data_IF_353018071157
#
_entry.id   IF_353018071157
#
_cell.length_a   1.000
_cell.length_b   1.000
_cell.length_c   1.000
_cell.angle_alpha   90.00
_cell.angle_beta   90.00
_cell.angle_gamma   90.00
#
_symmetry.space_group_name_H-M   'P 1'
#
loop_
_entity.id
_entity.type
_entity.pdbx_description
1 polymer ?
#
# COMPACT_ATOMS: atom_id res chain seq x y z
N UNK A 1 -8.87 23.81 -5.28
CA UNK A 1 -8.29 22.78 -5.49
C UNK A 1 -6.89 22.50 -4.55
N UNK A 2 -6.42 22.48 -3.55
CA UNK A 2 -5.41 22.39 -3.36
C UNK A 2 -4.16 21.98 -3.43
N UNK A 3 -2.83 22.29 -3.56
CA UNK A 3 -1.51 22.18 -4.26
C UNK A 3 -1.82 20.37 -3.80
N UNK A 4 -1.06 19.80 -2.58
CA UNK A 4 -1.64 18.71 -2.25
C UNK A 4 -2.81 17.56 -2.97
N UNK A 5 -4.24 18.03 -3.13
CA UNK A 5 -4.81 17.37 -4.05
C UNK A 5 -4.37 17.13 -5.41
N UNK A 6 -3.62 18.07 -6.18
CA UNK A 6 -3.09 18.36 -7.32
C UNK A 6 -2.40 17.15 -7.41
N UNK A 7 -1.46 17.10 -6.44
CA UNK A 7 -0.03 16.14 -6.09
C UNK A 7 -0.58 14.31 -5.75
N UNK A 8 -1.39 14.68 -5.52
CA UNK A 8 -1.89 13.09 -5.15
C UNK A 8 -2.85 13.11 -6.65
N UNK A 9 -3.74 13.31 -7.52
CA UNK A 9 -4.40 13.92 -8.86
C UNK A 9 -2.77 12.96 -9.85
N UNK A 10 -1.96 13.51 -9.70
CA UNK A 10 -0.27 13.62 -10.47
C UNK A 10 0.26 11.83 -9.97
N UNK A 11 0.05 11.75 -8.92
CA UNK A 11 0.76 10.69 -8.43
C UNK A 11 -0.21 9.29 -8.77
N UNK A 12 -1.77 9.35 -8.85
CA UNK A 12 -2.20 8.48 -9.71
C UNK A 12 -2.74 8.23 -10.62
N UNK A 13 -2.27 9.51 -11.56
CA UNK A 13 -2.56 9.09 -13.38
C UNK A 13 -1.03 8.63 -13.93
N UNK A 14 -0.38 8.48 -13.02
CA UNK A 14 1.26 7.58 -13.10
C UNK A 14 0.34 5.90 -13.64
N UNK A 15 1.04 4.99 -14.64
CA UNK A 15 0.70 3.64 -15.42
C UNK A 15 0.38 2.86 -14.02
N UNK A 16 1.70 3.05 -12.91
CA UNK A 16 1.41 1.99 -11.65
C UNK A 16 0.22 1.61 -11.18
N UNK A 17 -0.81 2.61 -11.32
CA UNK A 17 -1.74 2.37 -10.27
C UNK A 17 -3.22 1.32 -12.28
N UNK A 18 -3.64 0.04 -11.69
CA UNK A 18 -4.17 -0.61 -12.67
C UNK A 18 -5.88 0.20 -12.50
N UNK A 19 -5.92 0.76 -13.71
CA UNK A 19 -7.11 1.62 -14.18
C UNK A 19 -8.09 0.39 -14.14
N UNK A 20 -8.09 -1.00 -14.13
CA UNK A 20 -8.81 -1.97 -14.27
C UNK A 20 -9.91 -1.94 -13.21
N UNK A 21 -11.00 -1.48 -13.54
CA UNK A 21 -12.32 -0.96 -12.24
C UNK A 21 -13.02 -0.22 -12.96
N UNK A 22 -13.42 0.82 -13.71
CA UNK A 22 -14.18 1.36 -14.58
C UNK A 22 -15.14 0.33 -14.60
N UNK A 23 -15.93 -0.25 -13.89
CA UNK A 23 -17.22 -1.12 -14.48
C UNK A 23 -18.03 0.49 -14.40
N UNK A 24 -18.72 0.35 -16.09
CA UNK A 24 -19.51 1.48 -16.43
C UNK A 24 -20.83 0.52 -16.04
N UNK A 25 -21.70 0.90 -14.74
CA UNK A 25 -22.75 0.56 -14.34
C UNK A 25 -23.34 0.55 -13.13
N UNK A 26 -23.79 1.90 -12.29
CA UNK A 26 -24.44 1.89 -11.35
C UNK A 26 -23.69 1.60 -9.95
N UNK A 27 -24.24 2.71 -8.89
CA UNK A 27 -23.88 2.97 -7.60
C UNK A 27 -22.96 3.64 -7.24
N UNK A 28 -23.74 4.58 -6.66
CA UNK A 28 -22.49 5.92 -6.00
C UNK A 28 -21.52 5.69 -5.05
N UNK A 29 -21.03 3.94 -4.89
CA UNK A 29 -19.62 3.92 -4.13
C UNK A 29 -18.54 4.56 -5.02
N UNK A 30 -18.21 5.90 -4.11
CA UNK A 30 -16.93 6.18 -4.33
C UNK A 30 -15.60 4.95 -4.49
N UNK A 31 -14.91 4.91 -5.18
CA UNK A 31 -13.67 3.76 -5.23
C UNK A 31 -12.75 4.31 -4.31
N UNK A 32 -12.24 3.16 -3.63
CA UNK A 32 -11.05 3.62 -3.06
C UNK A 32 -9.71 3.95 -3.35
N UNK A 33 -8.62 5.47 -3.26
CA UNK A 33 -7.69 5.73 -4.03
C UNK A 33 -6.71 4.76 -3.31
N UNK A 34 -6.17 4.50 -4.92
CA UNK A 34 -5.08 3.44 -4.68
C UNK A 34 -3.54 4.49 -5.60
N UNK A 35 -2.65 4.48 -4.08
CA UNK A 35 -1.76 5.49 -4.06
C UNK A 35 -0.06 4.70 -3.19
N UNK A 36 0.26 4.95 -3.66
CA UNK A 36 1.48 5.03 -3.36
C UNK A 36 2.63 6.16 -1.96
N UNK A 37 2.29 5.90 -1.02
CA UNK A 37 3.25 6.92 -0.25
C UNK A 37 4.50 7.07 -0.66
N UNK A 38 5.66 6.48 -0.93
CA UNK A 38 6.56 6.43 -1.21
C UNK A 38 6.91 5.87 -2.79
N UNK A 39 7.01 6.87 -4.10
CA UNK A 39 6.81 6.45 -5.03
C UNK A 39 8.37 6.15 -5.79
N UNK A 40 9.42 5.90 -4.85
CA UNK A 40 10.27 5.09 -5.06
C UNK A 40 10.97 4.24 -4.37
N UNK A 41 11.48 2.94 -4.84
CA UNK A 41 12.05 1.56 -4.20
C UNK A 41 12.82 1.75 -4.60
N UNK A 42 14.26 0.34 -3.57
CA UNK A 42 15.50 -0.01 -3.70
C UNK A 42 15.22 -1.38 -3.88
N UNK A 43 14.24 -1.79 -4.22
CA UNK A 43 14.20 -3.29 -4.57
C UNK A 43 14.14 -3.50 -6.10
N UNK A 44 14.56 -4.48 -6.64
CA UNK A 44 14.63 -4.68 -7.84
C UNK A 44 13.40 -5.88 -8.55
N UNK A 45 12.15 -5.81 -8.10
CA UNK A 45 11.26 -6.52 -8.37
C UNK A 45 10.89 -6.18 -9.98
N UNK A 46 11.27 -6.99 -10.86
CA UNK A 46 11.20 -6.93 -12.46
C UNK A 46 10.45 -6.23 -13.07
N UNK A 47 8.59 -7.45 -12.23
CA UNK A 47 7.52 -6.82 -12.47
C UNK A 47 7.26 -5.23 -12.40
N UNK A 48 7.87 -4.84 -11.41
CA UNK A 48 7.37 -3.12 -10.92
C UNK A 48 8.12 -2.07 -11.14
N UNK A 49 6.94 -1.68 -12.20
CA UNK A 49 7.47 0.32 -12.60
C UNK A 49 8.41 0.83 -11.40
N UNK A 50 7.87 0.71 -10.85
CA UNK A 50 8.63 1.70 -9.03
C UNK A 50 9.93 1.27 -8.69
N UNK A 51 10.63 -0.06 -9.11
CA UNK A 51 11.56 -0.72 -8.97
C UNK A 51 12.72 0.05 -10.27
N UNK A 52 11.55 -0.59 -11.34
CA UNK A 52 12.64 -0.28 -12.58
C UNK A 52 12.99 1.43 -13.00
N UNK A 53 11.75 2.26 -13.08
CA UNK A 53 12.12 3.57 -13.06
C UNK A 53 12.32 4.70 -12.41
N UNK A 54 12.81 4.07 -10.84
CA UNK A 54 13.31 4.66 -9.76
C UNK A 54 12.93 6.32 -9.81
N UNK A 55 11.89 6.41 -9.84
CA UNK A 55 10.89 8.15 -10.01
C UNK A 55 9.58 7.85 -10.00
N UNK A 56 9.82 8.79 -8.89
CA UNK A 56 8.03 8.55 -8.10
C UNK A 56 7.71 9.81 -7.78
N UNK A 57 6.45 10.51 -7.34
CA UNK A 57 6.35 10.96 -5.93
C UNK A 57 5.94 10.79 -5.01
N UNK A 58 6.22 11.44 -4.02
CA UNK A 58 6.65 10.35 -2.61
C UNK A 58 5.78 11.75 -1.99
N UNK A 59 4.95 11.46 -0.28
CA UNK A 59 4.25 11.90 0.05
C UNK A 59 4.75 11.52 1.70
N UNK A 60 4.69 12.78 2.45
CA UNK A 60 4.95 12.34 4.06
C UNK A 60 3.85 11.76 4.80
N UNK A 61 4.04 11.19 5.96
CA UNK A 61 2.63 10.52 6.68
C UNK A 61 1.65 11.22 6.57
N UNK A 62 1.64 12.72 6.92
CA UNK A 62 0.84 13.93 7.14
C UNK A 62 0.65 14.78 5.74
N UNK A 63 1.19 14.72 4.92
CA UNK A 63 0.72 14.92 3.74
C UNK A 63 -0.25 14.04 3.10
N UNK A 64 -0.29 12.82 2.84
CA UNK A 64 -1.18 11.75 2.59
C UNK A 64 -2.37 11.30 3.43
N UNK A 65 -2.46 11.16 4.46
CA UNK A 65 -3.14 11.74 5.29
C UNK A 65 -4.09 13.07 5.18
N UNK A 66 -3.85 14.08 5.12
CA UNK A 66 -4.31 15.40 4.88
C UNK A 66 -5.13 15.19 3.59
N UNK A 67 -4.16 15.06 2.75
CA UNK A 67 -4.61 15.02 1.08
C UNK A 67 -5.95 13.72 0.97
N UNK A 68 -5.82 12.98 1.41
CA UNK A 68 -7.11 11.98 1.61
C UNK A 68 -7.96 12.31 2.51
N UNK A 69 -7.60 12.84 3.43
CA UNK A 69 -9.39 12.95 4.23
C UNK A 69 -9.51 14.56 3.56
N UNK A 70 -8.86 15.24 2.66
CA UNK A 70 -9.42 16.24 2.31
C UNK A 70 -10.69 15.83 0.74
N UNK A 71 -9.97 14.63 0.08
CA UNK A 71 -10.42 14.28 -0.98
C UNK A 71 -11.72 13.65 -0.56
N UNK A 72 -11.79 12.60 0.85
CA UNK A 72 -12.98 12.32 1.31
C UNK A 72 -14.22 13.28 1.50
N UNK A 73 -13.60 14.18 2.35
CA UNK A 73 -15.01 15.08 2.94
C UNK A 73 -15.55 15.67 1.62
N UNK A 74 -14.97 15.74 -0.08
CA UNK A 74 -15.25 16.36 -1.08
C UNK A 74 -16.22 15.65 -1.59
N UNK A 75 -16.28 13.91 -1.40
CA UNK A 75 -16.98 12.93 -2.02
C UNK A 75 -15.90 12.34 -3.17
N UNK A 76 -15.35 12.57 -2.89
CA UNK A 76 -14.23 11.98 -4.33
C UNK A 76 -13.46 10.95 -4.44
N UNK A 77 -13.73 10.10 -3.44
CA UNK A 77 -12.81 8.73 -2.65
C UNK A 77 -14.22 8.31 -1.74
N UNK A 78 -13.64 6.81 -1.66
CA UNK A 78 -14.78 6.40 -0.34
C UNK A 78 -13.36 5.69 0.64
N UNK A 79 -12.72 5.22 -0.19
CA UNK A 79 -11.60 4.81 1.03
C UNK A 79 -10.09 4.45 0.27
N UNK A 80 -9.42 3.90 0.96
CA UNK A 80 -7.73 4.34 0.23
C UNK A 80 -7.39 2.58 0.57
N UNK A 81 -6.70 2.60 -0.63
CA UNK A 81 -5.20 1.78 -0.62
C UNK A 81 -4.06 1.88 -0.60
N UNK A 82 -3.54 1.69 0.20
CA UNK A 82 -2.40 2.38 0.18
C UNK A 82 -0.93 1.57 0.08
N UNK A 83 -0.05 1.12 -0.43
CA UNK A 83 1.09 0.96 -0.78
C UNK A 83 2.48 1.95 -0.45
N UNK A 84 3.52 1.20 -0.23
CA UNK A 84 4.85 2.36 -0.23
C UNK A 84 5.72 1.74 -1.33
N UNK A 85 6.46 2.19 -1.85
CA UNK A 85 8.16 1.32 -2.51
C UNK A 85 8.78 1.52 -0.88
N UNK A 86 10.08 1.09 -0.86
CA UNK A 86 10.91 0.29 0.30
C UNK A 86 12.43 1.74 0.15
N UNK A 87 11.69 2.61 0.78
CA UNK A 87 12.63 3.66 0.68
C UNK A 87 14.43 2.95 1.44
N UNK A 88 15.66 3.66 0.43
CA UNK A 88 16.83 3.22 1.50
C UNK A 88 17.29 1.68 1.52
N UNK A 89 15.91 0.81 1.17
CA UNK A 89 16.14 -0.62 1.61
C UNK A 89 15.48 -0.86 3.05
N UNK A 90 14.86 0.15 3.35
CA UNK A 90 14.92 -0.05 5.04
C UNK A 90 13.67 -0.36 5.28
N UNK A 91 12.85 -1.45 5.21
CA UNK A 91 11.41 -1.85 5.35
C UNK A 91 10.86 -1.23 6.56
N UNK A 92 11.53 -1.20 7.68
CA UNK A 92 11.10 -0.98 9.35
C UNK A 92 10.31 0.50 9.16
N UNK A 93 11.68 1.92 8.44
CA UNK A 93 10.79 2.87 8.25
C UNK A 93 9.28 3.34 7.08
N UNK A 94 9.79 2.14 5.63
CA UNK A 94 8.51 1.81 5.47
C UNK A 94 7.15 1.76 6.43
N UNK A 95 7.48 0.52 7.36
CA UNK A 95 6.02 0.25 7.87
C UNK A 95 5.74 1.39 8.79
N UNK A 96 6.78 1.70 9.64
CA UNK A 96 6.71 2.88 10.71
C UNK A 96 5.91 4.16 9.63
N UNK A 97 6.56 4.66 8.17
CA UNK A 97 5.24 5.77 7.53
C UNK A 97 3.95 5.30 7.00
N UNK A 98 3.90 4.08 6.89
CA UNK A 98 2.71 3.67 6.86
C UNK A 98 1.58 3.26 8.09
N UNK A 99 1.88 3.02 8.61
CA UNK A 99 1.59 2.84 10.12
C UNK A 99 0.89 4.53 10.60
N UNK A 100 2.09 5.19 10.72
CA UNK A 100 1.89 6.58 11.05
C UNK A 100 0.61 7.25 10.28
N UNK A 101 0.92 7.37 8.98
CA UNK A 101 -0.57 7.88 7.68
C UNK A 101 -1.73 7.11 8.26
N UNK A 102 -1.69 5.98 8.79
CA UNK A 102 -3.11 5.41 8.81
C UNK A 102 -3.16 5.74 10.49
N UNK A 103 -2.42 5.95 11.39
CA UNK A 103 -3.01 6.44 12.33
C UNK A 103 -3.33 8.04 12.24
N UNK A 104 -2.85 8.28 11.60
CA UNK A 104 -3.28 10.21 11.19
C UNK A 104 -4.52 9.84 10.27
N UNK A 105 -4.53 9.36 9.60
CA UNK A 105 -6.09 9.15 9.00
C UNK A 105 -7.43 8.64 10.07
N UNK A 106 -7.02 7.71 11.15
CA UNK A 106 -8.14 7.55 11.45
C UNK A 106 -8.11 8.52 12.77
N UNK A 107 -6.98 9.26 13.42
CA UNK A 107 -7.09 10.30 14.42
C UNK A 107 -8.35 11.26 13.56
N UNK A 108 -8.09 11.80 12.26
CA UNK A 108 -8.63 12.66 11.52
C UNK A 108 -10.38 12.26 11.16
N UNK A 109 -10.82 11.33 12.10
CA UNK A 109 -12.04 10.88 11.84
C UNK A 109 -12.41 10.00 10.97
N UNK A 110 -11.81 9.16 10.11
CA UNK A 110 -12.28 8.40 9.22
C UNK A 110 -12.46 6.79 9.71
N UNK A 111 -13.27 6.86 9.43
CA UNK A 111 -13.48 5.22 9.92
C UNK A 111 -14.17 3.89 8.95
N UNK A 112 -14.00 4.51 7.54
CA UNK A 112 -14.08 3.84 6.37
C UNK A 112 -13.24 2.79 5.87
N UNK A 113 -13.09 2.03 4.83
CA UNK A 113 -12.30 1.45 4.03
C UNK A 113 -10.88 1.78 4.15
N UNK A 114 -9.91 1.49 4.66
CA UNK A 114 -8.27 1.43 4.79
C UNK A 114 -7.97 -0.16 4.65
N UNK A 115 -7.25 -0.20 3.38
CA UNK A 115 -6.06 -1.54 3.09
C UNK A 115 -5.00 -1.37 2.75
N UNK A 116 -4.33 -1.17 3.67
CA UNK A 116 -3.03 -1.57 3.64
C UNK A 116 -1.98 -2.54 3.39
N UNK A 117 -0.86 -2.10 2.55
CA UNK A 117 -0.03 -3.19 2.15
C UNK A 117 1.09 -3.64 3.16
N UNK A 118 1.70 -4.57 3.45
CA UNK A 118 2.37 -4.63 4.54
C UNK A 118 3.90 -5.66 3.69
N UNK A 119 4.70 -4.70 3.99
CA UNK A 119 5.85 -4.80 3.57
C UNK A 119 6.98 -6.11 3.47
N UNK A 120 7.53 -6.67 2.48
CA UNK A 120 8.32 -7.97 2.85
C UNK A 120 9.47 -7.88 3.76
N UNK A 121 9.64 -8.59 4.80
CA UNK A 121 10.78 -8.33 5.66
C UNK A 121 9.84 -7.73 6.73
N UNK A 122 8.96 -7.19 6.77
CA UNK A 122 8.15 -6.67 8.12
C UNK A 122 8.32 -6.97 9.12
N UNK A 123 8.17 -7.12 10.65
CA UNK A 123 8.11 -7.33 11.78
C UNK A 123 7.17 -8.29 12.07
N UNK A 124 7.07 -8.82 13.04
CA UNK A 124 5.37 -9.38 13.79
C UNK A 124 4.87 -8.41 14.29
N UNK A 125 5.35 -7.82 14.91
CA UNK A 125 5.13 -6.26 15.42
C UNK A 125 4.70 -5.16 15.32
N UNK A 126 5.10 -4.50 13.67
CA UNK A 126 4.90 -4.03 12.92
C UNK A 126 3.69 -4.12 12.44
N UNK A 127 3.16 -5.59 11.80
CA UNK A 127 2.00 -6.04 11.38
C UNK A 127 1.16 -5.74 12.31
N UNK A 128 1.29 -5.50 13.68
CA UNK A 128 0.28 -6.03 14.67
C UNK A 128 -0.04 -4.79 15.30
N UNK A 129 0.79 -3.76 14.97
CA UNK A 129 0.39 -2.26 14.71
C UNK A 129 -0.20 -1.67 14.29
N UNK A 130 0.02 -1.59 13.04
CA UNK A 130 -0.70 -1.74 11.45
C UNK A 130 -1.97 -1.98 11.69
N UNK A 131 -2.28 -3.23 11.93
CA UNK A 131 -3.63 -3.90 12.14
C UNK A 131 -4.55 -2.81 12.55
N UNK A 132 -4.26 -2.04 13.67
CA UNK A 132 -5.18 -1.59 14.94
C UNK A 132 -6.00 -0.33 13.65
N UNK A 133 -5.40 -0.07 12.40
CA UNK A 133 -6.20 1.19 11.68
C UNK A 133 -6.27 0.45 10.97
N UNK A 134 -6.00 -0.55 10.21
CA UNK A 134 -6.52 -1.27 9.02
C UNK A 134 -7.90 -1.82 8.89
N UNK A 135 -8.70 -1.66 8.37
CA UNK A 135 -9.65 -2.37 7.97
C UNK A 135 -9.10 -4.18 6.97
N UNK A 136 -8.44 -4.01 6.27
CA UNK A 136 -7.46 -5.14 5.28
C UNK A 136 -6.25 -4.79 5.62
N UNK A 137 -5.58 -5.47 5.62
CA UNK A 137 -3.82 -5.99 4.87
C UNK A 137 -3.84 -7.34 3.95
N UNK A 138 -3.04 -6.90 3.44
CA UNK A 138 -2.51 -7.52 2.60
C UNK A 138 -0.15 -7.57 2.24
N UNK A 139 0.26 -8.97 1.70
CA UNK A 139 1.22 -9.04 1.64
C UNK A 139 1.34 -9.90 0.21
N UNK A 140 1.57 -9.51 -1.09
CA UNK A 140 2.32 -10.01 -2.38
C UNK A 140 2.68 -11.40 -1.74
N UNK A 141 2.37 -12.63 -2.24
CA UNK A 141 3.63 -13.78 -2.57
C UNK A 141 4.24 -13.59 -3.98
N UNK A 142 3.89 -13.08 -4.62
CA UNK A 142 4.17 -12.37 -6.01
C UNK A 142 4.19 -14.14 -7.11
N UNK A 143 4.71 -14.90 -6.47
CA UNK A 143 5.08 -16.15 -6.90
C UNK A 143 4.73 -17.53 -6.34
N UNK A 144 4.52 -18.81 -7.07
CA UNK A 144 3.81 -19.79 -6.43
C UNK A 144 4.66 -20.64 -5.42
N UNK A 145 5.88 -20.34 -5.74
CA UNK A 145 7.42 -20.95 -4.64
C UNK A 145 8.52 -19.88 -4.58
N UNK A 146 9.61 -20.31 -3.92
CA UNK A 146 10.65 -19.47 -3.81
C UNK A 146 11.72 -19.61 -5.38
N UNK A 147 11.64 -20.49 -6.20
CA UNK A 147 12.12 -20.68 -7.51
C UNK A 147 11.87 -19.55 -8.75
N UNK A 148 10.76 -19.67 -8.65
CA UNK A 148 9.54 -18.33 -9.12
C UNK A 148 10.16 -17.22 -8.74
N UNK A 149 10.07 -17.02 -7.93
CA UNK A 149 10.43 -15.78 -6.71
C UNK A 149 11.27 -14.85 -7.08
N UNK A 150 12.69 -16.15 -7.81
CA UNK A 150 14.13 -15.45 -7.45
C UNK A 150 14.15 -15.61 -8.80
N UNK A 151 13.26 -15.22 -9.84
CA UNK A 151 13.04 -14.71 -11.25
C UNK A 151 12.61 -13.59 -11.48
N UNK A 152 12.35 -13.36 -10.37
CA UNK A 152 11.20 -12.14 -10.51
C UNK A 152 11.60 -11.08 -9.56
N UNK A 153 12.56 -11.34 -8.38
CA UNK A 153 13.16 -10.55 -7.38
C UNK A 153 14.53 -11.03 -6.51
N UNK A 154 14.99 -10.31 -6.54
CA UNK A 154 16.68 -11.45 -6.24
C UNK A 154 16.97 -10.64 -4.58
N UNK A 155 15.93 -9.97 -4.26
CA UNK A 155 16.49 -9.39 -2.29
C UNK A 155 15.02 -9.58 -2.25
N UNK A 156 14.07 -10.87 -2.46
CA UNK A 156 13.09 -10.67 -1.86
C UNK A 156 13.49 -12.47 -1.40
N UNK A 157 13.31 -12.98 -0.07
CA UNK A 157 13.40 -14.26 0.36
C UNK A 157 11.91 -14.77 0.89
N UNK A 158 11.32 -15.87 -0.28
CA UNK A 158 10.14 -16.38 -0.40
C UNK A 158 9.40 -16.89 1.15
N UNK A 159 10.25 -17.75 1.72
CA UNK A 159 9.75 -18.44 3.06
C UNK A 159 9.90 -16.98 4.00
N UNK A 160 11.07 -16.49 4.10
CA UNK A 160 10.89 -15.98 5.44
C UNK A 160 10.70 -14.54 5.26
N UNK A 161 10.44 -13.30 4.40
CA UNK A 161 9.83 -12.16 3.73
C UNK A 161 8.34 -12.42 3.85
N UNK A 162 7.93 -13.05 2.77
CA UNK A 162 6.62 -13.11 2.35
C UNK A 162 5.44 -14.09 3.32
N UNK A 163 5.75 -15.49 3.07
CA UNK A 163 5.01 -16.69 3.77
C UNK A 163 4.78 -16.58 4.50
N UNK A 164 6.11 -16.22 5.61
CA UNK A 164 5.93 -16.03 6.87
C UNK A 164 5.19 -15.10 7.19
N UNK A 165 5.28 -14.05 6.81
CA UNK A 165 4.23 -12.58 6.97
C UNK A 165 2.47 -12.66 6.64
N UNK A 166 2.63 -13.52 5.50
CA UNK A 166 1.06 -13.92 5.11
C UNK A 166 0.79 -14.88 6.49
N UNK A 167 1.24 -15.20 6.77
CA UNK A 167 0.72 -16.74 7.79
C UNK A 167 0.29 -15.69 8.75
N UNK A 168 1.74 -14.54 9.52
CA UNK A 168 1.01 -14.03 10.62
C UNK A 168 -0.24 -13.04 10.42
N UNK A 169 0.19 -12.53 9.24
CA UNK A 169 -1.95 -11.61 8.84
C UNK A 169 -2.89 -12.34 8.67
N UNK A 170 -3.00 -13.64 8.39
CA UNK A 170 -4.10 -15.00 8.99
C UNK A 170 -3.73 -15.06 9.91
N UNK A 171 -3.37 -15.08 11.64
CA UNK A 171 -3.76 -15.28 12.64
C UNK A 171 -3.97 -13.45 13.06
N UNK A 172 -3.55 -12.57 12.79
CA UNK A 172 -3.31 -11.05 13.27
C UNK A 172 -5.12 -10.66 12.76
N UNK A 173 -5.44 -10.63 11.66
CA UNK A 173 -6.61 -10.04 11.16
C UNK A 173 -7.20 -11.87 10.10
N UNK A 174 -7.77 -12.59 10.91
CA UNK A 174 -8.55 -13.63 10.28
C UNK A 174 -10.00 -13.12 9.51
N UNK A 175 -9.48 -13.69 8.07
CA UNK A 175 -11.20 -13.22 7.00
C UNK A 175 -10.88 -11.85 6.57
N UNK A 176 -9.68 -11.03 7.12
CA UNK A 176 -9.28 -9.78 6.39
C UNK A 176 -7.66 -8.92 5.73
N UNK A 177 -7.80 -10.10 5.25
CA UNK A 177 -6.30 -10.92 4.93
C UNK A 177 -6.35 -10.83 3.15
N UNK A 178 -5.65 -10.52 2.60
CA UNK A 178 -5.29 -11.15 1.22
C UNK A 178 -4.19 -11.07 0.96
N UNK A 179 -4.07 -11.79 -0.62
CA UNK A 179 -2.32 -12.31 -1.24
C UNK A 179 -2.87 -11.78 -2.83
N UNK A 180 -1.70 -11.55 -3.61
CA UNK A 180 -1.50 -11.65 -4.61
C UNK A 180 -0.36 -12.21 -5.37
N UNK A 181 -0.47 -12.88 -6.83
CA UNK A 181 0.42 -13.00 -7.45
C UNK A 181 0.70 -12.61 -8.80
N UNK A 182 1.96 -12.52 -9.08
CA UNK A 182 2.09 -11.60 -10.37
C UNK A 182 1.64 -12.70 -12.02
#
# INVERSE_FOLDING_TARGET
MSELTQKIEQATRTPFFDQTGRSEGKTHHCEPLKILLEGTCSFDCAYCEVCTKKKGISFTPEEMAHGFLELHRQGRVGGLLLSTGIPRGDTDLGMERLTETARLIRAGGFTGYLHLKVLPGASRSDIAEIAKYATRLSINLEAPDASHLAELATVKEYKSDLLQRHKWLAEIMPHKHSTQFV
#
